data_IF_571656797160
#
_entry.id   IF_571656797160
#
_cell.length_a   1.000
_cell.length_b   1.000
_cell.length_c   1.000
_cell.angle_alpha   90.00
_cell.angle_beta   90.00
_cell.angle_gamma   90.00
#
_symmetry.space_group_name_H-M   'P 1'
#
loop_
_entity.id
_entity.type
_entity.pdbx_description
1 polymer ?
#
# COMPACT_ATOMS: atom_id res chain seq x y z
N UNK A 1 -24.81 -2.94 44.71
CA UNK A 1 -24.65 -1.55 43.57
C UNK A 1 -24.55 -0.67 43.47
N UNK A 2 -24.68 0.31 44.72
CA UNK A 2 -24.11 1.58 44.87
C UNK A 2 -22.76 1.68 44.86
N UNK A 3 -21.54 1.04 45.59
CA UNK A 3 -20.74 1.27 46.00
C UNK A 3 -19.57 0.95 44.79
N UNK A 4 -19.94 0.14 43.99
CA UNK A 4 -19.11 -0.38 42.56
C UNK A 4 -18.77 0.99 41.79
N UNK A 5 -20.17 1.87 41.80
CA UNK A 5 -19.68 3.40 40.63
C UNK A 5 -18.85 4.31 41.33
N UNK A 6 -18.91 4.37 42.44
CA UNK A 6 -18.23 5.39 43.19
C UNK A 6 -16.69 5.24 43.22
N UNK A 7 -16.13 4.01 43.27
CA UNK A 7 -15.05 3.29 43.10
C UNK A 7 -14.19 3.60 41.35
N UNK A 8 -15.13 3.41 40.70
CA UNK A 8 -14.74 3.46 39.19
C UNK A 8 -14.71 4.58 38.88
N UNK A 9 -15.96 5.66 38.91
CA UNK A 9 -15.38 7.62 39.38
C UNK A 9 -14.13 7.99 39.96
N UNK A 10 -13.90 7.13 40.67
CA UNK A 10 -12.73 7.83 42.06
C UNK A 10 -11.09 7.46 40.81
N UNK A 11 -11.08 6.53 40.16
CA UNK A 11 -10.07 5.79 39.07
C UNK A 11 -9.98 6.37 38.40
N UNK A 12 -10.95 7.33 37.47
CA UNK A 12 -10.90 7.99 36.11
C UNK A 12 -10.27 9.22 36.20
N UNK A 13 -10.84 9.84 37.50
CA UNK A 13 -10.64 11.28 38.05
C UNK A 13 -9.30 11.52 38.24
N UNK A 14 -8.24 10.22 38.49
CA UNK A 14 -6.84 10.67 39.14
C UNK A 14 -5.67 10.07 38.29
N UNK A 15 -5.93 10.01 36.61
CA UNK A 15 -4.98 10.06 35.72
C UNK A 15 -5.14 11.53 35.21
N UNK A 16 -4.77 12.49 35.96
CA UNK A 16 -4.38 13.97 35.03
C UNK A 16 -2.63 14.08 34.57
N UNK A 17 -2.66 13.75 33.38
CA UNK A 17 -1.57 14.11 32.83
C UNK A 17 -1.76 15.55 32.34
N UNK A 18 -1.11 16.83 32.78
CA UNK A 18 -1.76 17.85 32.39
C UNK A 18 -0.67 18.23 30.76
N UNK A 19 -1.67 18.47 29.73
CA UNK A 19 -0.53 18.64 28.69
C UNK A 19 -1.40 20.02 28.39
N UNK A 20 -1.13 21.29 28.76
CA UNK A 20 -1.41 22.52 28.36
C UNK A 20 -0.91 22.72 26.85
N UNK A 21 -1.67 22.85 25.56
CA UNK A 21 -1.80 23.25 24.54
C UNK A 21 -2.97 24.00 24.10
N UNK A 22 -2.90 25.06 24.75
CA UNK A 22 -3.98 26.41 24.29
C UNK A 22 -3.80 26.84 23.21
N UNK A 23 -4.17 26.63 22.09
CA UNK A 23 -3.97 27.52 20.62
C UNK A 23 -4.78 28.02 20.85
N UNK A 24 -5.12 28.88 21.12
CA UNK A 24 -6.28 29.97 21.05
C UNK A 24 -6.11 30.66 19.63
N UNK A 25 -6.88 30.15 18.35
CA UNK A 25 -7.17 31.02 17.15
C UNK A 25 -8.94 30.97 17.08
N UNK A 26 -8.96 32.32 17.39
CA UNK A 26 -10.74 32.28 17.02
C UNK A 26 -10.90 34.03 17.02
N UNK A 27 -11.38 33.74 15.29
CA UNK A 27 -11.91 34.69 14.84
C UNK A 27 -11.15 34.75 13.16
N UNK A 28 -11.85 34.39 12.74
CA UNK A 28 -13.34 34.90 11.89
C UNK A 28 -12.91 36.07 10.54
N UNK A 29 -13.09 35.40 9.41
CA UNK A 29 -13.71 36.02 8.05
C UNK A 29 -14.25 34.90 6.92
N UNK A 30 -14.82 34.81 6.20
CA UNK A 30 -14.98 33.46 5.35
C UNK A 30 -15.13 34.60 3.85
N UNK A 31 -14.14 33.93 2.98
CA UNK A 31 -14.44 34.78 1.45
C UNK A 31 -12.77 34.93 1.71
N UNK A 32 -11.70 34.36 0.98
CA UNK A 32 -11.96 33.89 -0.53
C UNK A 32 -10.95 32.78 -0.50
N UNK A 33 -11.28 31.58 -0.89
CA UNK A 33 -10.29 30.51 -1.81
C UNK A 33 -9.74 31.10 -2.79
N UNK A 34 -9.15 32.22 -3.17
CA UNK A 34 -8.37 32.02 -4.22
C UNK A 34 -7.80 30.92 -4.70
N UNK A 35 -8.99 30.07 -5.46
CA UNK A 35 -8.60 28.89 -6.25
C UNK A 35 -7.51 29.16 -7.20
N UNK A 36 -6.43 29.08 -7.00
CA UNK A 36 -5.19 28.65 -7.96
C UNK A 36 -4.93 27.40 -7.81
N UNK A 37 -5.76 26.79 -8.34
CA UNK A 37 -5.94 25.42 -9.11
C UNK A 37 -4.07 25.10 -9.15
N UNK A 38 -3.55 24.33 -8.49
CA UNK A 38 -1.70 24.03 -8.89
C UNK A 38 -1.77 23.69 -10.41
N UNK A 39 -0.53 24.51 -11.32
CA UNK A 39 -0.06 24.51 -12.52
C UNK A 39 -0.61 22.59 -13.10
N UNK A 40 -0.20 22.21 -11.74
CA UNK A 40 -0.25 20.36 -12.22
C UNK A 40 -1.70 20.18 -12.83
N UNK A 41 -2.47 20.40 -12.74
CA UNK A 41 -3.88 19.97 -12.62
C UNK A 41 -4.05 20.22 -14.28
N UNK A 42 -3.78 21.10 -15.08
CA UNK A 42 -3.55 21.73 -16.52
C UNK A 42 -3.26 20.57 -17.27
N UNK A 43 -2.01 20.19 -17.20
CA UNK A 43 -1.93 19.05 -18.33
C UNK A 43 -2.17 17.90 -17.38
N UNK A 44 -2.86 17.56 -16.83
CA UNK A 44 -3.96 16.02 -16.51
C UNK A 44 -5.37 16.58 -16.93
N UNK A 45 -5.96 18.25 -16.81
CA UNK A 45 -6.83 17.75 -17.81
C UNK A 45 -6.81 18.28 -19.08
N UNK A 46 -5.55 18.91 -19.75
CA UNK A 46 -5.37 18.58 -21.21
C UNK A 46 -5.75 16.84 -21.95
N UNK A 47 -4.54 16.28 -20.98
CA UNK A 47 -4.49 14.82 -21.20
C UNK A 47 -5.88 14.14 -21.25
N UNK A 48 -6.72 14.67 -20.03
CA UNK A 48 -7.82 13.96 -19.75
C UNK A 48 -8.94 14.73 -20.79
N UNK A 49 -9.05 15.77 -21.36
CA UNK A 49 -9.58 16.34 -22.91
C UNK A 49 -9.14 15.38 -24.23
N UNK A 50 -7.91 15.17 -23.94
CA UNK A 50 -7.64 15.02 -25.11
C UNK A 50 -7.59 13.06 -25.34
N UNK A 51 -8.52 12.24 -24.37
CA UNK A 51 -8.82 10.71 -24.49
C UNK A 51 -9.97 11.13 -24.68
N UNK A 52 -10.40 10.64 -26.26
CA UNK A 52 -11.46 10.29 -26.64
C UNK A 52 -12.37 9.09 -26.20
N UNK A 53 -12.04 8.32 -25.27
CA UNK A 53 -12.76 7.53 -24.65
C UNK A 53 -12.55 7.72 -22.95
N UNK A 54 -12.99 8.93 -22.87
CA UNK A 54 -13.08 8.95 -21.12
C UNK A 54 -13.80 8.31 -20.53
N UNK A 55 -14.55 7.53 -20.57
CA UNK A 55 -15.64 6.51 -19.97
C UNK A 55 -14.27 5.13 -19.88
N UNK A 56 -13.86 4.77 -20.69
CA UNK A 56 -13.26 3.75 -20.76
C UNK A 56 -11.68 3.36 -19.35
N UNK A 57 -10.95 4.61 -19.51
CA UNK A 57 -10.34 5.25 -18.65
C UNK A 57 -10.91 5.87 -17.07
N UNK A 58 -11.90 6.50 -16.99
CA UNK A 58 -12.77 6.54 -16.15
C UNK A 58 -13.48 4.89 -15.11
N UNK A 59 -13.96 3.97 -15.92
CA UNK A 59 -14.01 3.05 -15.48
C UNK A 59 -12.79 2.20 -15.17
N UNK A 60 -11.43 1.85 -15.74
CA UNK A 60 -10.33 1.23 -15.27
C UNK A 60 -10.00 2.19 -13.84
N UNK A 61 -9.65 2.87 -13.99
CA UNK A 61 -9.61 3.63 -12.55
C UNK A 61 -10.71 3.65 -11.54
N UNK A 62 -11.89 3.39 -11.79
CA UNK A 62 -12.62 2.85 -10.62
C UNK A 62 -12.37 1.24 -10.22
N UNK A 63 -12.24 0.52 -11.68
CA UNK A 63 -11.84 -0.78 -11.62
C UNK A 63 -10.54 -0.95 -10.29
N UNK A 64 -9.54 -0.08 -10.63
CA UNK A 64 -8.30 0.12 -10.45
C UNK A 64 -8.31 0.08 -8.99
N UNK A 65 -9.52 1.48 -8.80
CA UNK A 65 -9.59 1.63 -6.85
C UNK A 65 -10.29 0.08 -6.37
N UNK A 66 -11.01 -0.41 -7.09
CA UNK A 66 -11.84 -1.52 -6.50
C UNK A 66 -11.40 -2.85 -6.40
N UNK A 67 -10.14 -2.85 -7.23
CA UNK A 67 -9.05 -4.22 -7.06
C UNK A 67 -8.65 -3.68 -6.14
N UNK A 68 -7.50 -2.49 -5.62
CA UNK A 68 -6.90 -2.37 -4.49
C UNK A 68 -7.60 -2.41 -3.30
N UNK A 69 -9.15 -1.97 -3.08
CA UNK A 69 -9.39 -2.33 -2.04
C UNK A 69 -9.98 -3.63 -1.62
N UNK A 70 -10.11 -4.42 -2.57
CA UNK A 70 -10.22 -6.16 -2.93
C UNK A 70 -9.14 -7.11 -2.09
N UNK A 71 -7.69 -6.05 -2.51
CA UNK A 71 -6.84 -6.76 -2.62
C UNK A 71 -6.46 -6.47 -1.26
N UNK A 72 -6.70 -5.26 -0.46
CA UNK A 72 -6.21 -4.88 0.71
C UNK A 72 -7.40 -5.70 1.67
N UNK A 73 -8.59 -6.01 0.97
CA UNK A 73 -9.28 -6.68 2.07
C UNK A 73 -8.97 -8.39 2.12
N UNK A 74 -8.45 -8.50 1.05
CA UNK A 74 -8.13 -10.21 0.88
C UNK A 74 -6.61 -9.77 1.81
N UNK A 75 -5.48 -9.07 1.73
CA UNK A 75 -4.44 -9.01 2.71
C UNK A 75 -4.87 -8.95 4.17
N UNK A 76 -5.93 -8.18 4.88
CA UNK A 76 -6.39 -8.41 5.86
C UNK A 76 -7.05 -9.33 6.53
N UNK A 77 -7.86 -10.18 5.82
CA UNK A 77 -8.33 -11.44 5.96
C UNK A 77 -6.86 -12.31 6.00
N UNK A 78 -6.38 -12.29 5.48
CA UNK A 78 -5.37 -13.35 5.59
C UNK A 78 -4.32 -13.23 6.41
N UNK A 79 -3.91 -12.16 7.17
CA UNK A 79 -3.03 -10.64 8.00
C UNK A 79 -4.19 -11.89 9.32
N UNK A 80 -5.15 -12.15 9.55
CA UNK A 80 -6.41 -12.42 10.33
C UNK A 80 -6.15 -14.31 11.08
N UNK A 81 -5.75 -14.92 9.91
CA UNK A 81 -5.35 -16.46 10.09
C UNK A 81 -3.71 -16.21 10.84
N UNK A 82 -3.84 -16.54 12.12
CA UNK A 82 -2.39 -17.07 12.10
C UNK A 82 -1.39 -17.57 12.19
N UNK A 83 -1.98 -19.16 10.89
CA UNK A 83 -1.07 -19.44 10.96
C UNK A 83 -0.76 -19.17 9.19
N UNK A 84 -1.29 -18.12 8.58
CA UNK A 84 -0.83 -18.05 7.22
C UNK A 84 0.63 -17.26 7.03
N UNK A 85 0.88 -16.44 7.43
CA UNK A 85 2.00 -15.74 7.34
C UNK A 85 3.51 -16.45 7.88
N UNK A 86 2.88 -17.83 8.90
CA UNK A 86 4.68 -18.55 9.03
C UNK A 86 4.47 -19.42 7.32
N UNK A 87 3.33 -20.15 7.16
CA UNK A 87 3.32 -20.65 5.91
C UNK A 87 3.97 -20.38 4.80
N UNK A 88 3.83 -18.94 4.82
CA UNK A 88 4.29 -18.04 3.27
C UNK A 88 5.41 -18.04 3.97
N UNK A 89 5.98 -17.77 5.15
CA UNK A 89 7.64 -17.80 4.91
C UNK A 89 8.47 -19.08 4.87
N UNK A 90 7.93 -20.25 5.24
CA UNK A 90 8.22 -21.51 5.24
C UNK A 90 8.50 -21.74 3.83
N UNK A 91 7.13 -20.99 2.99
CA UNK A 91 7.29 -21.41 1.41
C UNK A 91 8.11 -20.82 0.91
N UNK A 92 8.67 -19.54 1.24
CA UNK A 92 9.54 -18.25 0.91
C UNK A 92 10.72 -19.01 1.21
N UNK A 93 11.33 -19.60 2.03
CA UNK A 93 12.69 -20.44 2.25
C UNK A 93 13.08 -20.98 2.13
N UNK A 94 11.70 -22.06 1.49
CA UNK A 94 11.92 -23.70 1.55
C UNK A 94 12.25 -23.46 -0.50
N UNK A 95 11.52 -22.55 -0.67
CA UNK A 95 11.72 -22.21 -2.72
C UNK A 95 13.21 -21.71 -2.88
N UNK A 96 13.52 -20.93 -1.90
CA UNK A 96 14.92 -20.08 -2.15
C UNK A 96 15.46 -20.80 -1.40
N UNK A 97 15.73 -21.56 -1.16
CA UNK A 97 16.92 -22.88 -0.68
C UNK A 97 16.51 -23.56 -1.66
N UNK A 98 15.57 -24.01 -2.19
CA UNK A 98 15.79 -25.50 -3.19
C UNK A 98 16.49 -24.59 -4.55
N UNK A 99 15.55 -23.30 -5.08
CA UNK A 99 16.14 -22.67 -6.06
C UNK A 99 17.84 -22.06 -6.13
N UNK A 100 18.21 -21.67 -4.87
CA UNK A 100 19.56 -22.08 -4.68
C UNK A 100 20.67 -22.90 -4.60
N UNK A 101 19.85 -24.40 -3.89
CA UNK A 101 20.64 -25.25 -4.37
C UNK A 101 20.89 -26.01 -5.19
N UNK A 102 19.62 -25.77 -6.55
CA UNK A 102 19.56 -26.25 -7.50
C UNK A 102 20.37 -25.60 -9.05
N UNK A 103 20.30 -24.19 -8.94
CA UNK A 103 20.56 -23.46 -9.84
C UNK A 103 21.92 -22.65 -9.30
N UNK A 104 22.44 -22.37 -8.48
CA UNK A 104 23.68 -21.67 -8.17
C UNK A 104 24.59 -23.08 -7.73
N UNK A 105 24.49 -23.93 -6.99
CA UNK A 105 25.15 -24.79 -6.32
C UNK A 105 25.63 -25.88 -7.42
N UNK A 106 24.76 -26.53 -8.12
CA UNK A 106 24.57 -27.40 -9.47
C UNK A 106 25.46 -27.05 -10.97
N UNK A 107 26.43 -27.39 -11.32
CA UNK A 107 27.29 -27.05 -12.77
C UNK A 107 26.65 -26.74 -13.82
N UNK A 108 25.14 -27.92 -14.20
CA UNK A 108 25.09 -27.70 -15.27
C UNK A 108 23.57 -26.80 -14.95
N UNK A 109 22.91 -26.42 -13.86
CA UNK A 109 22.16 -25.89 -13.78
C UNK A 109 21.90 -24.46 -13.63
N UNK A 110 23.46 -23.68 -13.67
CA UNK A 110 23.90 -22.67 -13.50
C UNK A 110 24.04 -21.97 -15.12
N UNK A 111 24.65 -23.06 -15.62
CA UNK A 111 25.03 -22.76 -16.85
C UNK A 111 23.70 -22.44 -18.25
N UNK A 112 22.64 -23.32 -17.50
CA UNK A 112 21.13 -23.11 -17.88
C UNK A 112 20.65 -21.50 -17.63
N UNK A 113 20.52 -21.63 -16.49
CA UNK A 113 20.22 -19.90 -15.67
C UNK A 113 20.86 -19.00 -16.49
N UNK A 114 22.18 -19.07 -16.85
CA UNK A 114 23.12 -18.03 -17.28
C UNK A 114 22.57 -17.94 -18.78
N UNK A 115 22.27 -18.74 -19.27
CA UNK A 115 21.80 -18.82 -20.60
C UNK A 115 20.52 -18.23 -20.59
N UNK A 116 19.53 -18.93 -19.90
CA UNK A 116 17.95 -18.10 -19.63
C UNK A 116 18.29 -16.31 -19.66
N UNK A 117 19.30 -16.27 -18.38
CA UNK A 117 18.84 -14.25 -18.21
C UNK A 117 19.51 -13.73 -19.48
N UNK A 118 20.65 -14.24 -20.29
CA UNK A 118 20.91 -13.86 -21.10
C UNK A 118 20.63 -13.69 -22.37
N UNK A 119 19.27 -14.69 -22.63
CA UNK A 119 18.20 -14.66 -23.46
C UNK A 119 17.30 -13.54 -23.03
N UNK A 120 16.69 -13.41 -21.88
CA UNK A 120 15.81 -12.39 -21.69
C UNK A 120 16.26 -11.18 -21.77
N UNK A 121 17.88 -11.12 -21.26
CA UNK A 121 18.43 -9.76 -21.80
C UNK A 121 17.93 -9.39 -23.05
N UNK A 122 18.66 -10.17 -23.91
CA UNK A 122 19.03 -10.31 -25.29
C UNK A 122 17.37 -9.63 -25.90
N UNK A 123 16.38 -10.50 -25.43
CA UNK A 123 14.96 -10.03 -25.75
C UNK A 123 14.79 -9.03 -25.33
N UNK A 124 15.02 -8.03 -23.98
CA UNK A 124 14.61 -7.08 -23.67
C UNK A 124 15.34 -5.69 -24.50
N UNK A 125 16.15 -5.81 -24.74
CA UNK A 125 17.64 -5.04 -25.40
C UNK A 125 17.01 -4.93 -26.91
N UNK A 126 16.73 -6.17 -27.22
CA UNK A 126 16.26 -6.27 -28.80
C UNK A 126 17.81 -6.79 -29.09
N UNK A 127 17.58 -7.92 -29.50
CA UNK A 127 18.90 -8.28 -30.59
C UNK A 127 18.88 -8.03 -31.94
N UNK A 128 19.44 -6.32 -31.98
CA UNK A 128 20.11 -6.00 -33.47
C UNK A 128 21.31 -6.37 -33.63
#
# INVERSE_FOLDING_TARGET
>A
MARYYAVLCRQVLSHGNARNVLAKATGESPAEATTEFPEIVKPVQELWDKLEDKYAVASLAVASIIGLWTAAGVISAIDRLPVVPGILELVGIGYTGWFAYQNLIFTPDREALIAKIKGVYENIIGSS
#
